data_IF_097811235622
#
_entry.id   IF_097811235622
#
_cell.length_a   1.000
_cell.length_b   1.000
_cell.length_c   1.000
_cell.angle_alpha   90.00
_cell.angle_beta   90.00
_cell.angle_gamma   90.00
#
_symmetry.space_group_name_H-M   'P 1'
#
loop_
_entity.id
_entity.type
_entity.pdbx_description
1 polymer ?
#
# COMPACT_ATOMS: atom_id res chain seq x y z
N UNK A 1 30.43 12.65 -20.35
CA UNK A 1 30.23 13.53 -21.75
C UNK A 1 30.22 12.25 -22.68
N UNK A 2 30.47 10.56 -22.23
CA UNK A 2 30.11 10.29 -23.35
C UNK A 2 28.57 9.43 -23.68
N UNK A 3 27.29 9.96 -22.78
CA UNK A 3 25.94 9.27 -22.51
C UNK A 3 25.81 10.43 -22.67
N UNK A 4 25.46 11.76 -23.22
CA UNK A 4 24.59 12.94 -23.50
C UNK A 4 23.72 12.90 -24.55
N UNK A 5 24.01 11.57 -25.38
CA UNK A 5 23.23 11.44 -26.97
C UNK A 5 22.50 10.27 -26.63
N UNK A 6 22.64 9.65 -25.26
CA UNK A 6 21.82 8.52 -25.34
C UNK A 6 20.24 9.20 -24.80
N UNK A 7 19.23 8.41 -25.55
CA UNK A 7 18.28 8.61 -25.52
C UNK A 7 17.43 7.35 -24.84
N UNK A 8 16.96 8.15 -23.63
CA UNK A 8 16.16 7.07 -22.79
C UNK A 8 14.26 6.56 -23.37
N UNK A 9 14.03 5.81 -22.88
CA UNK A 9 12.52 5.10 -23.05
C UNK A 9 11.26 6.16 -22.43
N UNK A 10 10.92 7.25 -23.88
CA UNK A 10 9.67 8.12 -23.47
C UNK A 10 8.79 7.70 -22.34
N UNK A 11 8.50 6.48 -21.37
CA UNK A 11 8.02 6.06 -20.37
C UNK A 11 8.52 6.85 -19.40
N UNK A 12 9.91 7.15 -19.18
CA UNK A 12 10.48 8.20 -18.27
C UNK A 12 10.57 9.60 -18.41
N UNK A 13 10.11 9.99 -19.31
CA UNK A 13 10.11 11.17 -19.42
C UNK A 13 9.55 12.39 -18.42
N UNK A 14 7.95 11.80 -18.44
CA UNK A 14 7.52 12.07 -16.89
C UNK A 14 7.69 11.24 -15.62
N UNK A 15 8.63 11.01 -15.05
CA UNK A 15 9.03 9.95 -13.83
C UNK A 15 10.25 10.48 -12.85
N UNK A 16 9.95 11.79 -12.76
CA UNK A 16 11.04 12.23 -11.49
C UNK A 16 11.26 10.94 -10.41
N UNK A 17 12.17 10.72 -10.14
CA UNK A 17 12.98 9.30 -8.90
C UNK A 17 11.64 9.61 -7.76
N UNK A 18 11.32 8.53 -7.46
CA UNK A 18 10.40 8.52 -5.67
C UNK A 18 10.61 9.84 -4.93
N UNK A 19 9.27 11.17 -5.40
CA UNK A 19 9.82 11.83 -4.07
C UNK A 19 9.76 11.83 -2.62
N UNK A 20 9.21 10.46 -2.27
CA UNK A 20 9.47 9.39 -0.85
C UNK A 20 10.97 9.13 -0.79
N UNK A 21 11.34 8.88 -2.15
CA UNK A 21 12.97 7.85 -2.18
C UNK A 21 13.94 9.48 -1.67
N UNK A 22 13.83 10.71 -2.14
CA UNK A 22 14.32 11.43 -1.58
C UNK A 22 14.21 11.88 -0.22
N UNK A 23 13.14 12.35 0.15
CA UNK A 23 12.56 12.42 1.17
C UNK A 23 13.25 11.28 2.64
N UNK A 24 13.45 10.01 2.05
CA UNK A 24 14.49 8.73 2.63
C UNK A 24 15.50 9.25 2.58
N UNK A 25 16.30 10.23 1.83
CA UNK A 25 17.44 10.00 1.76
C UNK A 25 18.13 11.14 2.91
N UNK A 26 16.95 11.97 2.68
CA UNK A 26 17.12 13.60 4.04
C UNK A 26 17.23 12.50 5.52
N UNK A 27 16.10 11.67 5.27
CA UNK A 27 15.92 11.24 6.59
C UNK A 27 16.89 10.22 7.47
N UNK A 28 17.62 9.63 6.60
CA UNK A 28 18.53 8.46 6.84
C UNK A 28 19.85 9.07 7.67
N UNK A 29 19.44 10.83 8.42
CA UNK A 29 20.35 11.13 9.34
C UNK A 29 19.84 10.78 10.66
N UNK A 30 21.28 10.35 11.95
CA UNK A 30 21.25 10.12 12.88
C UNK A 30 20.14 10.48 14.02
N UNK A 31 19.61 10.15 14.52
CA UNK A 31 18.40 11.70 15.49
C UNK A 31 17.28 11.65 15.01
N UNK A 32 16.89 11.06 14.06
CA UNK A 32 15.58 11.87 12.99
C UNK A 32 14.36 11.08 13.49
N UNK A 33 13.48 11.90 13.64
CA UNK A 33 12.21 11.42 13.90
C UNK A 33 11.56 11.31 13.21
N UNK A 34 10.86 10.21 12.52
CA UNK A 34 10.36 10.02 11.00
C UNK A 34 9.14 9.11 10.87
N UNK A 35 8.24 10.56 10.85
CA UNK A 35 6.75 9.80 10.37
C UNK A 35 6.70 9.97 8.94
N UNK A 36 7.76 9.88 8.00
CA UNK A 36 7.11 9.39 6.42
C UNK A 36 7.17 8.35 5.94
N UNK A 37 8.24 7.38 6.77
CA UNK A 37 7.90 5.77 6.65
C UNK A 37 6.64 5.08 6.43
N UNK A 38 6.20 4.12 5.46
CA UNK A 38 5.58 3.12 4.94
C UNK A 38 5.61 1.96 6.19
N UNK A 39 6.81 1.97 7.22
CA UNK A 39 7.48 0.68 7.62
C UNK A 39 6.67 0.37 9.06
N UNK A 40 6.72 -1.04 9.08
CA UNK A 40 6.51 -1.57 10.41
C UNK A 40 7.87 -1.24 11.49
N UNK A 41 7.74 -0.96 12.83
CA UNK A 41 8.22 -0.77 13.85
C UNK A 41 9.02 -1.90 13.65
N UNK A 42 10.47 -1.82 13.99
CA UNK A 42 11.62 -2.68 14.13
C UNK A 42 11.55 -3.85 15.06
N UNK A 43 10.52 -3.22 16.13
CA UNK A 43 10.06 -3.86 17.05
C UNK A 43 8.68 -5.00 17.13
N UNK A 44 8.45 -4.59 15.94
CA UNK A 44 7.18 -5.14 15.37
C UNK A 44 7.45 -6.76 13.82
N UNK A 45 8.92 -6.71 14.13
CA UNK A 45 9.61 -7.53 12.98
C UNK A 45 9.72 -9.23 13.71
N UNK A 46 9.27 -10.24 13.75
CA UNK A 46 9.24 -11.72 14.14
C UNK A 46 10.53 -12.18 13.22
N UNK A 47 11.87 -11.61 13.76
CA UNK A 47 13.32 -12.00 13.15
C UNK A 47 13.77 -13.28 13.86
N UNK A 48 13.06 -13.88 15.11
CA UNK A 48 13.48 -15.00 15.97
C UNK A 48 12.89 -15.75 15.25
N UNK A 49 11.45 -15.66 15.29
CA UNK A 49 10.43 -17.20 14.25
C UNK A 49 11.06 -17.06 13.02
N UNK A 50 11.51 -16.01 12.43
CA UNK A 50 11.43 -15.94 10.96
C UNK A 50 13.17 -17.06 11.00
N UNK A 51 14.11 -16.60 11.91
CA UNK A 51 15.43 -17.42 11.55
C UNK A 51 15.23 -18.86 12.20
N UNK A 52 14.54 -19.49 12.80
CA UNK A 52 14.28 -20.76 13.19
C UNK A 52 13.59 -21.41 11.97
N UNK A 53 12.35 -20.94 11.63
CA UNK A 53 11.82 -21.14 9.85
C UNK A 53 13.06 -21.69 9.04
N UNK A 54 13.84 -20.30 8.96
CA UNK A 54 14.41 -20.60 8.01
C UNK A 54 15.92 -21.71 7.87
N UNK A 55 16.13 -21.91 9.75
CA UNK A 55 17.30 -22.63 9.46
C UNK A 55 16.49 -24.10 9.56
N UNK A 56 15.32 -24.38 9.42
CA UNK A 56 14.40 -25.30 9.78
C UNK A 56 14.10 -25.77 8.25
N UNK A 57 13.76 -25.00 7.34
CA UNK A 57 13.49 -25.33 5.82
C UNK A 57 14.64 -25.59 5.17
N UNK A 58 16.00 -24.89 5.44
CA UNK A 58 16.88 -25.22 4.70
C UNK A 58 18.04 -26.66 4.96
N UNK A 59 17.54 -26.76 6.44
CA UNK A 59 17.83 -28.27 6.76
C UNK A 59 17.16 -29.19 6.42
N UNK A 60 15.97 -29.11 6.13
CA UNK A 60 14.86 -30.28 5.57
C UNK A 60 15.00 -30.28 4.21
N UNK A 61 15.19 -29.34 3.12
CA UNK A 61 14.77 -29.32 2.21
C UNK A 61 15.54 -28.10 1.34
N UNK A 62 16.85 -27.80 1.81
CA UNK A 62 17.58 -27.06 1.68
C UNK A 62 18.23 -26.71 -0.07
N UNK A 63 18.41 -27.82 -0.57
CA UNK A 63 18.73 -28.53 -2.17
C UNK A 63 17.60 -27.74 -3.03
N UNK A 64 16.26 -27.81 -2.80
CA UNK A 64 15.12 -27.43 -3.39
C UNK A 64 14.74 -26.13 -3.05
N UNK A 65 15.35 -25.36 -2.25
CA UNK A 65 14.46 -24.17 -1.49
C UNK A 65 15.71 -23.29 -2.42
N UNK A 66 17.56 -24.30 -2.30
CA UNK A 66 18.33 -23.05 -3.11
C UNK A 66 18.02 -23.25 -4.73
N UNK A 67 17.08 -24.12 -5.41
CA UNK A 67 16.96 -23.89 -6.73
C UNK A 67 16.07 -22.85 -7.16
N UNK A 68 16.07 -23.11 -8.99
CA UNK A 68 14.81 -22.44 -9.33
C UNK A 68 13.75 -22.81 -9.12
N UNK A 69 12.63 -21.83 -9.13
CA UNK A 69 11.27 -22.85 -8.38
C UNK A 69 10.29 -22.37 -9.50
N UNK A 70 9.40 -22.77 -9.60
CA UNK A 70 8.20 -22.42 -10.73
C UNK A 70 7.82 -20.95 -10.69
N UNK A 71 7.58 -20.49 -11.92
CA UNK A 71 7.07 -18.95 -11.60
C UNK A 71 5.89 -18.87 -10.82
N UNK A 72 4.34 -19.66 -11.16
CA UNK A 72 3.41 -20.05 -10.32
C UNK A 72 3.91 -19.87 -8.56
N UNK A 73 5.06 -20.32 -8.33
CA UNK A 73 5.35 -20.15 -7.21
C UNK A 73 5.46 -21.39 -6.06
N UNK A 74 6.10 -21.34 -4.88
CA UNK A 74 6.67 -22.87 -4.25
C UNK A 74 5.25 -23.38 -3.70
N UNK A 75 5.45 -24.80 -3.94
CA UNK A 75 4.02 -25.59 -4.15
C UNK A 75 3.40 -25.53 -2.89
N UNK A 76 4.29 -25.89 -1.50
CA UNK A 76 3.63 -25.88 -0.39
C UNK A 76 3.14 -24.53 0.25
N UNK A 77 3.62 -23.63 -0.23
CA UNK A 77 2.88 -21.89 -0.26
C UNK A 77 1.68 -21.65 -1.13
N UNK A 78 2.01 -22.64 -2.03
CA UNK A 78 -0.22 -22.12 -2.91
C UNK A 78 -0.85 -22.73 -2.35
N UNK A 79 -0.78 -23.96 -1.42
CA UNK A 79 -1.50 -24.70 -0.58
C UNK A 79 -2.31 -23.93 0.56
N UNK A 80 -0.97 -23.65 1.18
CA UNK A 80 -1.49 -22.63 2.68
C UNK A 80 -1.61 -21.41 2.51
N UNK A 81 -0.94 -20.56 1.37
CA UNK A 81 -2.02 -19.02 0.83
C UNK A 81 -3.25 -19.33 0.51
N UNK A 82 -3.48 -20.19 -0.32
CA UNK A 82 -5.19 -20.39 -1.28
C UNK A 82 -6.25 -20.08 0.07
N UNK A 83 -5.65 -20.95 1.26
CA UNK A 83 -6.34 -21.81 2.60
C UNK A 83 -6.39 -20.25 3.40
N UNK A 84 -5.60 -19.32 3.29
CA UNK A 84 -5.33 -18.30 4.23
C UNK A 84 -6.44 -17.50 3.57
N UNK A 85 -5.96 -16.51 1.55
CA UNK A 85 -6.93 -15.97 1.10
C UNK A 85 -7.90 -16.06 1.40
N UNK A 86 -8.57 -17.86 1.01
CA UNK A 86 -10.40 -18.11 1.18
C UNK A 86 -10.49 -17.83 2.65
N UNK A 87 -9.93 -17.84 3.57
CA UNK A 87 -10.48 -17.67 5.23
C UNK A 87 -10.43 -15.97 5.02
N UNK A 88 -9.57 -14.99 4.64
CA UNK A 88 -9.35 -14.24 4.84
C UNK A 88 -10.71 -12.94 4.21
N UNK A 89 -11.11 -13.97 3.07
CA UNK A 89 -11.81 -13.30 1.29
C UNK A 89 -13.60 -13.47 2.19
N UNK A 90 -13.81 -14.57 2.82
CA UNK A 90 -14.92 -15.49 3.28
C UNK A 90 -15.25 -15.93 1.73
N UNK A 91 -14.62 -16.16 0.70
CA UNK A 91 -15.27 -16.94 -0.67
C UNK A 91 -14.27 -17.49 -1.00
N UNK A 92 -14.34 -18.73 -2.33
CA UNK A 92 -13.73 -19.43 -2.41
C UNK A 92 -12.75 -18.61 -3.86
N UNK A 93 -11.54 -18.66 -4.39
CA UNK A 93 -11.33 -18.37 -5.57
C UNK A 93 -10.60 -18.74 -6.47
N UNK A 94 -10.67 -18.79 -7.75
CA UNK A 94 -10.69 -19.81 -8.44
C UNK A 94 -8.70 -20.12 -9.09
N UNK A 95 -7.81 -18.60 -8.22
CA UNK A 95 -6.54 -19.46 -8.67
C UNK A 95 -5.29 -18.12 -7.52
N UNK A 96 -4.41 -18.13 -7.49
CA UNK A 96 -3.64 -17.60 -6.00
C UNK A 96 -2.13 -17.51 -7.06
N UNK A 97 -1.46 -16.45 -7.20
CA UNK A 97 0.05 -16.12 -7.85
C UNK A 97 0.86 -15.34 -6.57
N UNK A 98 1.97 -16.08 -6.31
CA UNK A 98 2.87 -14.92 -5.28
C UNK A 98 3.46 -14.63 -6.36
N UNK A 99 3.60 -13.14 -5.76
CA UNK A 99 4.50 -12.54 -6.01
C UNK A 99 5.28 -11.31 -5.43
N UNK A 100 6.43 -10.90 -5.76
CA UNK A 100 7.94 -9.67 -5.10
C UNK A 100 7.09 -8.30 -4.12
N UNK A 101 6.17 -8.78 -3.67
CA UNK A 101 5.49 -7.71 -3.18
C UNK A 101 4.20 -6.95 -4.24
N UNK A 102 3.26 -6.73 -3.37
CA UNK A 102 1.66 -5.79 -3.91
C UNK A 102 2.22 -4.86 -5.12
N UNK A 103 3.25 -4.42 -5.18
CA UNK A 103 3.83 -3.41 -6.16
C UNK A 103 4.04 -4.33 -7.33
N UNK A 104 4.88 -5.47 -7.30
CA UNK A 104 4.92 -6.71 -8.20
C UNK A 104 3.38 -7.09 -8.98
N UNK A 105 2.67 -7.21 -8.06
CA UNK A 105 0.99 -7.64 -8.16
C UNK A 105 0.59 -6.09 -9.56
N UNK A 106 0.71 -5.04 -9.35
CA UNK A 106 0.53 -3.95 -9.84
C UNK A 106 1.39 -4.00 -11.43
N UNK A 107 2.29 -3.78 -11.05
CA UNK A 107 2.89 -4.04 -12.65
C UNK A 107 2.86 -5.15 -13.24
N UNK A 108 2.33 -6.28 -12.82
CA UNK A 108 2.15 -7.51 -13.52
C UNK A 108 0.57 -7.17 -13.70
N UNK A 109 -0.53 -6.61 -13.44
CA UNK A 109 -1.66 -6.22 -13.98
C UNK A 109 -1.64 -5.37 -15.41
N UNK A 110 -0.78 -4.02 -14.70
CA UNK A 110 -0.05 -3.08 -15.80
C UNK A 110 0.21 -3.75 -17.13
N UNK A 111 1.14 -4.92 -16.93
CA UNK A 111 1.97 -5.25 -17.92
C UNK A 111 0.75 -6.67 -18.82
N UNK A 112 -0.44 -6.75 -18.33
CA UNK A 112 -0.93 -7.47 -18.87
C UNK A 112 -2.41 -7.00 -19.50
N UNK A 113 -2.60 -5.67 -19.20
CA UNK A 113 -3.91 -5.02 -19.89
C UNK A 113 -3.44 -3.99 -20.29
N UNK A 114 -2.82 -3.18 -19.98
CA UNK A 114 -2.54 -2.00 -20.32
C UNK A 114 -1.78 -1.37 -21.09
N UNK A 115 -2.02 -0.86 -22.67
CA UNK A 115 -1.11 -0.23 -23.19
C UNK A 115 -1.41 1.45 -23.11
N UNK A 116 -0.23 2.24 -23.73
CA UNK A 116 0.02 3.49 -24.00
C UNK A 116 -1.36 4.14 -24.08
N UNK A 117 -1.69 5.57 -23.25
CA UNK A 117 -3.06 5.92 -23.40
C UNK A 117 -4.20 5.64 -22.71
N UNK A 118 -4.15 3.75 -22.28
CA UNK A 118 -4.88 3.74 -21.75
C UNK A 118 -5.77 4.06 -20.58
N UNK A 119 -6.90 4.30 -20.28
CA UNK A 119 -7.19 4.65 -18.63
C UNK A 119 -7.60 4.12 -17.31
N UNK A 120 -6.56 4.74 -16.43
CA UNK A 120 -6.50 3.94 -15.13
C UNK A 120 -7.93 4.62 -14.40
N UNK A 121 -8.19 4.26 -13.51
CA UNK A 121 -8.97 4.99 -12.49
C UNK A 121 -8.58 4.57 -10.97
N UNK A 122 -8.10 5.58 -10.35
CA UNK A 122 -8.00 5.92 -8.79
C UNK A 122 -8.24 6.81 -8.15
N UNK A 123 -9.02 6.45 -6.62
CA UNK A 123 -8.60 7.15 -5.69
C UNK A 123 -7.34 8.50 -5.93
N UNK A 124 -8.60 9.14 -5.33
CA UNK A 124 -7.67 10.98 -5.11
C UNK A 124 -8.27 11.54 -3.63
N UNK A 125 -6.67 11.11 -2.91
CA UNK A 125 -5.36 10.76 -2.87
C UNK A 125 -5.35 9.24 -3.16
N UNK A 126 -4.12 8.71 -3.73
CA UNK A 126 -4.16 7.30 -4.16
C UNK A 126 -2.46 7.01 -3.53
N UNK A 127 -2.10 5.48 -3.35
CA UNK A 127 -0.93 5.20 -3.32
C UNK A 127 0.20 5.83 -4.51
N UNK A 128 1.31 6.31 -4.18
CA UNK A 128 2.29 7.05 -5.14
C UNK A 128 3.10 6.06 -5.71
N UNK A 129 3.86 5.11 -5.01
CA UNK A 129 4.32 3.73 -5.51
C UNK A 129 3.60 2.86 -6.78
N UNK A 130 2.06 2.83 -6.47
CA UNK A 130 1.69 2.43 -7.44
C UNK A 130 1.19 3.10 -8.91
N UNK A 131 0.97 4.54 -8.65
CA UNK A 131 0.73 5.48 -9.65
C UNK A 131 1.85 5.60 -10.65
N UNK A 132 2.90 5.74 -10.07
CA UNK A 132 4.28 5.55 -10.42
C UNK A 132 4.49 4.40 -11.66
N UNK A 133 3.85 3.02 -11.17
CA UNK A 133 3.83 2.07 -11.38
C UNK A 133 3.32 2.41 -12.55
N UNK A 134 1.63 2.48 -12.90
CA UNK A 134 0.77 2.85 -13.97
C UNK A 134 1.28 3.94 -14.97
N UNK A 135 1.94 5.15 -14.64
CA UNK A 135 2.81 6.05 -15.29
C UNK A 135 3.55 5.57 -15.76
N UNK A 136 4.72 4.33 -15.85
CA UNK A 136 5.62 3.59 -16.50
C UNK A 136 5.00 3.00 -17.30
N UNK A 137 3.66 2.53 -17.71
CA UNK A 137 3.11 2.04 -18.92
C UNK A 137 2.33 3.06 -19.74
N UNK A 138 2.45 4.00 -19.62
CA UNK A 138 1.98 5.22 -20.02
C UNK A 138 0.33 5.31 -20.20
N UNK A 139 0.07 5.03 -19.09
CA UNK A 139 -1.44 5.28 -18.53
C UNK A 139 -1.79 6.62 -18.04
N UNK A 140 -3.38 6.98 -18.74
CA UNK A 140 -4.06 8.25 -18.48
C UNK A 140 -4.40 7.48 -16.78
N UNK A 141 -3.99 8.37 -15.81
CA UNK A 141 -4.91 8.18 -14.01
C UNK A 141 -6.18 9.62 -14.29
N UNK A 142 -6.97 9.08 -13.62
CA UNK A 142 -8.75 9.41 -13.51
C UNK A 142 -9.07 9.23 -12.46
N UNK A 143 -8.74 10.84 -11.75
CA UNK A 143 -9.50 10.52 -10.51
C UNK A 143 -11.12 10.14 -10.36
N UNK A 144 -11.31 9.29 -9.37
CA UNK A 144 -12.65 9.20 -8.56
C UNK A 144 -13.26 10.13 -7.24
N UNK A 145 -14.24 10.77 -7.65
CA UNK A 145 -14.73 11.55 -6.33
C UNK A 145 -14.99 10.39 -5.02
N UNK A 146 -14.27 10.72 -4.03
CA UNK A 146 -14.53 10.27 -2.55
C UNK A 146 -14.88 11.11 -1.46
N UNK A 147 -14.93 10.55 -0.43
CA UNK A 147 -15.61 11.13 0.22
C UNK A 147 -14.91 10.04 1.82
N UNK A 148 -15.10 10.79 2.80
CA UNK A 148 -15.11 9.90 4.51
C UNK A 148 -15.53 8.24 4.34
N UNK A 149 -16.11 8.13 3.75
CA UNK A 149 -16.80 6.88 2.92
C UNK A 149 -15.72 5.44 2.17
N UNK A 150 -14.78 6.26 1.39
CA UNK A 150 -14.16 6.24 0.16
C UNK A 150 -15.35 6.26 -0.83
N UNK A 151 -14.93 5.44 -1.68
CA UNK A 151 -15.25 5.92 -3.52
C UNK A 151 -16.69 6.29 -3.52
N UNK A 152 -17.38 6.77 -4.18
CA UNK A 152 -18.55 7.08 -4.30
C UNK A 152 -19.20 6.59 -5.06
N UNK A 153 -19.86 4.93 -5.78
CA UNK A 153 -20.55 4.67 -6.42
C UNK A 153 -20.98 4.96 -7.43
N UNK A 154 -22.09 6.15 -7.24
CA UNK A 154 -22.48 6.54 -8.53
C UNK A 154 -21.41 7.61 -9.53
N UNK A 155 -20.55 8.51 -8.36
CA UNK A 155 -19.25 8.68 -9.09
C UNK A 155 -18.06 7.99 -9.93
N UNK A 156 -18.47 7.27 -9.53
CA UNK A 156 -17.62 5.79 -10.34
C UNK A 156 -18.14 5.24 -11.18
N UNK A 157 -19.44 5.08 -11.50
CA UNK A 157 -20.04 5.06 -12.95
C UNK A 157 -20.36 5.96 -13.80
N UNK A 158 -20.15 7.37 -13.28
CA UNK A 158 -19.99 8.53 -13.96
C UNK A 158 -18.86 8.23 -15.04
N UNK A 159 -17.50 8.40 -14.43
CA UNK A 159 -15.96 8.11 -14.40
C UNK A 159 -16.17 6.85 -15.58
N UNK A 160 -16.73 5.66 -14.85
CA UNK A 160 -16.44 4.75 -15.87
C UNK A 160 -17.04 4.82 -17.15
N UNK A 161 -18.61 5.59 -17.39
CA UNK A 161 -19.07 5.74 -18.51
C UNK A 161 -18.40 6.61 -19.44
N UNK A 162 -17.73 8.01 -18.81
CA UNK A 162 -17.17 8.41 -19.61
C UNK A 162 -15.61 8.29 -20.54
N UNK A 163 -14.67 7.48 -19.16
CA UNK A 163 -13.89 7.14 -19.79
C UNK A 163 -13.33 6.21 -20.54
N UNK A 164 -14.20 4.72 -20.14
CA UNK A 164 -14.17 3.62 -20.78
C UNK A 164 -12.87 3.17 -19.71
N UNK A 165 -12.28 2.94 -18.88
CA UNK A 165 -11.21 2.43 -18.41
C UNK A 165 -10.77 0.68 -18.17
N UNK A 166 -9.70 0.58 -18.26
CA UNK A 166 -9.43 -0.96 -18.31
C UNK A 166 -9.32 -1.31 -16.85
N UNK A 167 -8.96 -0.66 -15.83
CA UNK A 167 -8.59 -0.78 -14.66
C UNK A 167 -8.93 0.20 -13.80
N UNK A 168 -9.46 -0.10 -12.41
CA UNK A 168 -9.37 0.67 -11.32
C UNK A 168 -8.54 -0.03 -10.01
N UNK A 169 -7.93 1.25 -9.53
CA UNK A 169 -7.10 0.97 -8.45
C UNK A 169 -7.75 1.64 -6.93
N UNK A 170 -7.96 0.51 -6.34
CA UNK A 170 -8.35 0.80 -4.94
C UNK A 170 -7.91 0.14 -3.58
N UNK A 171 -7.44 1.18 -2.69
CA UNK A 171 -6.90 0.71 -1.19
C UNK A 171 -8.13 0.94 -0.08
N UNK A 172 -8.97 -0.52 -0.09
CA UNK A 172 -10.27 -0.41 0.51
C UNK A 172 -10.36 -0.34 2.27
N UNK A 173 -9.11 -0.39 2.51
CA UNK A 173 -9.06 -0.95 4.04
C UNK A 173 -7.80 -0.32 3.90
N UNK A 174 -8.19 0.85 5.31
CA UNK A 174 -7.19 1.81 5.90
C UNK A 174 -5.91 2.13 5.12
N UNK A 175 -6.42 2.94 3.90
CA UNK A 175 -6.13 3.25 2.86
C UNK A 175 -5.13 4.52 2.86
N UNK A 176 -3.65 4.17 1.77
CA UNK A 176 -2.75 5.20 1.79
C UNK A 176 -2.69 6.09 0.86
N UNK A 177 -3.02 7.57 1.29
CA UNK A 177 -2.56 8.03 2.48
C UNK A 177 -3.48 8.14 3.57
N UNK A 178 -4.45 8.24 3.24
CA UNK A 178 -5.41 8.61 3.92
C UNK A 178 -6.47 7.86 5.49
N UNK A 179 -5.80 6.33 5.44
CA UNK A 179 -6.56 5.67 6.62
C UNK A 179 -7.96 5.16 6.51
N UNK A 180 -8.81 5.72 5.39
CA UNK A 180 -10.06 5.65 5.16
C UNK A 180 -10.55 4.57 4.95
N UNK A 181 -11.70 3.30 5.41
CA UNK A 181 -12.27 2.68 5.10
C UNK A 181 -12.86 3.13 4.41
N UNK A 182 -12.90 2.30 2.94
CA UNK A 182 -14.00 1.82 2.30
C UNK A 182 -15.88 1.26 2.65
N UNK A 183 -16.52 1.91 2.89
CA UNK A 183 -17.57 1.54 3.60
C UNK A 183 -18.35 -0.25 3.27
N UNK A 184 -18.76 -0.47 3.94
CA UNK A 184 -19.27 -2.04 3.65
C UNK A 184 -20.26 -2.16 2.46
N UNK A 185 -21.12 -1.19 2.62
CA UNK A 185 -22.19 -0.82 1.27
C UNK A 185 -21.71 -0.63 0.14
N UNK A 186 -20.66 0.37 0.18
CA UNK A 186 -20.42 0.70 -1.28
C UNK A 186 -19.10 -0.49 -1.99
N UNK A 187 -18.93 -1.60 -1.32
CA UNK A 187 -18.23 -2.19 -1.80
C UNK A 187 -18.82 -3.66 -2.72
N UNK A 188 -20.30 -4.21 -2.63
CA UNK A 188 -20.57 -4.54 -3.45
C UNK A 188 -21.27 -4.42 -4.81
N UNK A 189 -21.90 -2.70 -5.09
CA UNK A 189 -21.81 -1.96 -6.10
C UNK A 189 -20.72 -1.47 -7.24
N UNK A 190 -19.37 -1.45 -6.15
CA UNK A 190 -18.09 -1.40 -7.16
C UNK A 190 -17.83 -2.47 -7.89
N UNK A 191 -17.89 -4.07 -6.94
CA UNK A 191 -18.32 -5.26 -7.84
C UNK A 191 -19.17 -5.36 -9.16
N UNK A 192 -19.99 -4.55 -8.60
CA UNK A 192 -21.20 -4.95 -9.54
C UNK A 192 -20.80 -4.15 -10.92
N UNK A 193 -20.80 -2.74 -11.20
CA UNK A 193 -20.37 -1.68 -11.61
C UNK A 193 -19.06 -2.51 -12.25
N UNK A 194 -17.78 -2.85 -11.95
CA UNK A 194 -16.69 -3.33 -12.51
C UNK A 194 -17.30 -4.41 -13.69
N UNK A 195 -18.15 -5.57 -13.31
CA UNK A 195 -18.93 -6.58 -14.39
C UNK A 195 -19.65 -6.30 -14.90
N UNK A 196 -20.38 -4.97 -14.75
CA UNK A 196 -21.21 -3.89 -16.14
C UNK A 196 -20.63 -2.93 -17.12
N UNK A 197 -19.26 -2.69 -16.56
CA UNK A 197 -18.48 -1.96 -17.81
C UNK A 197 -17.19 -2.43 -18.00
N UNK A 198 -16.84 -3.74 -17.69
CA UNK A 198 -15.93 -4.57 -17.80
C UNK A 198 -14.63 -3.67 -17.83
N UNK A 199 -14.49 -3.85 -16.51
CA UNK A 199 -13.77 -2.74 -16.36
C UNK A 199 -12.76 -3.75 -14.73
N UNK A 200 -11.28 -3.99 -14.85
CA UNK A 200 -10.80 -5.22 -14.22
C UNK A 200 -10.41 -3.71 -12.26
N UNK A 201 -10.96 -4.59 -11.42
CA UNK A 201 -10.39 -3.74 -10.24
C UNK A 201 -9.05 -4.71 -9.46
N UNK A 202 -8.28 -3.75 -9.26
CA UNK A 202 -7.63 -4.03 -8.44
C UNK A 202 -7.74 -3.82 -6.94
N UNK A 203 -7.82 -4.74 -6.23
CA UNK A 203 -8.20 -4.75 -4.85
C UNK A 203 -6.96 -4.68 -3.24
N UNK A 204 -6.49 -3.86 -3.97
CA UNK A 204 -4.69 -3.54 -3.05
C UNK A 204 -5.01 -3.53 -1.66
N UNK A 205 -5.07 -4.36 -0.94
CA UNK A 205 -5.63 -4.56 0.67
C UNK A 205 -4.15 -5.24 1.73
N UNK A 206 -3.22 -4.44 1.41
CA UNK A 206 -2.07 -4.95 2.42
C UNK A 206 -2.58 -4.35 3.99
N UNK A 207 -3.32 -3.77 4.45
CA UNK A 207 -3.58 -3.52 6.08
C UNK A 207 -4.84 -3.64 6.51
N UNK A 208 -5.39 -4.84 5.71
CA UNK A 208 -7.20 -5.03 6.61
C UNK A 208 -6.54 -5.82 7.51
N UNK A 209 -5.33 -6.51 8.10
CA UNK A 209 -5.32 -7.05 9.35
C UNK A 209 -4.85 -6.33 10.41
N UNK A 210 -4.17 -5.01 10.25
CA UNK A 210 -4.10 -4.01 11.31
C UNK A 210 -4.97 -3.05 11.56
N UNK A 211 -6.26 -3.89 12.25
CA UNK A 211 -7.17 -3.39 12.39
C UNK A 211 -7.48 -3.14 13.96
N UNK A 212 -7.43 -1.62 14.73
CA UNK A 212 -7.84 -1.34 15.86
C UNK A 212 -8.65 -1.47 16.78
N UNK A 213 -9.85 -0.93 15.68
CA UNK A 213 -11.00 -0.60 16.21
C UNK A 213 -11.96 -0.96 15.22
N UNK A 214 -13.53 -1.04 15.72
CA UNK A 214 -15.08 -1.45 14.70
C UNK A 214 -14.49 -2.84 13.91
N UNK A 215 -15.36 -3.36 13.27
CA UNK A 215 -15.60 -4.31 12.20
C UNK A 215 -15.01 -4.52 10.81
N UNK A 216 -14.16 -5.74 10.79
CA UNK A 216 -13.71 -6.13 9.42
C UNK A 216 -15.36 -6.05 8.28
N UNK A 217 -14.59 -5.34 7.34
CA UNK A 217 -15.68 -5.17 6.20
C UNK A 217 -14.98 -6.39 5.05
N UNK A 218 -16.16 -6.64 4.32
CA UNK A 218 -16.08 -8.05 3.15
C UNK A 218 -15.26 -6.99 1.60
N UNK A 219 -14.42 -7.91 1.67
CA UNK A 219 -13.35 -7.31 0.38
C UNK A 219 -14.67 -7.18 -0.64
N UNK A 220 -13.92 -6.39 -1.52
CA UNK A 220 -15.01 -6.36 -2.86
C UNK A 220 -15.05 -7.55 -3.86
N UNK A 221 -13.61 -8.28 -3.27
CA UNK A 221 -13.45 -9.25 -4.02
C UNK A 221 -14.90 -10.13 -3.88
N UNK A 222 -15.34 -10.93 -2.47
CA UNK A 222 -16.46 -11.49 -2.23
C UNK A 222 -17.48 -11.40 -2.83
N UNK A 223 -17.67 -10.38 -3.53
CA UNK A 223 -19.02 -9.89 -4.08
C UNK A 223 -18.93 -10.05 -5.75
N UNK A 224 -17.52 -10.41 -6.33
CA UNK A 224 -17.55 -10.89 -7.86
C UNK A 224 -17.62 -11.81 -8.18
N UNK A 225 -18.30 -11.91 -9.09
CA UNK A 225 -19.51 -13.20 -9.85
C UNK A 225 -18.97 -13.77 -10.68
N UNK A 226 -18.38 -12.64 -11.66
CA UNK A 226 -18.05 -12.84 -12.99
C UNK A 226 -16.11 -12.68 -13.11
N UNK A 227 -15.62 -12.85 -12.15
CA UNK A 227 -14.02 -12.66 -12.67
C UNK A 227 -12.67 -11.56 -12.52
N UNK A 228 -14.09 -10.16 -12.07
CA UNK A 228 -13.19 -8.95 -12.71
C UNK A 228 -12.41 -8.19 -11.54
N UNK A 229 -12.48 -8.68 -10.38
CA UNK A 229 -11.99 -8.09 -8.93
C UNK A 229 -10.74 -9.05 -8.90
N UNK A 230 -9.52 -8.73 -9.22
CA UNK A 230 -8.28 -8.99 -8.53
C UNK A 230 -7.55 -8.91 -7.69
N UNK A 231 -7.82 -9.37 -6.32
CA UNK A 231 -6.89 -9.28 -4.80
C UNK A 231 -5.72 -9.37 -4.98
N UNK A 232 -5.25 -8.18 -4.40
CA UNK A 232 -4.00 -7.90 -4.04
C UNK A 232 -3.42 -7.92 -2.61
N UNK A 233 -2.87 -8.72 -2.04
CA UNK A 233 -2.38 -9.12 -0.73
C UNK A 233 -1.09 -8.96 -0.57
N UNK A 234 -0.26 -8.69 0.57
CA UNK A 234 0.94 -8.47 0.87
C UNK A 234 1.52 -9.01 2.52
N UNK A 235 1.99 -9.66 2.42
CA UNK A 235 2.99 -10.36 4.36
C UNK A 235 3.57 -9.03 4.34
N UNK A 236 3.75 -7.48 3.64
CA UNK A 236 4.77 -6.89 4.61
C UNK A 236 5.04 -6.10 5.61
N UNK A 237 3.12 -5.95 5.51
CA UNK A 237 3.16 -5.30 7.05
C UNK A 237 2.78 -6.39 8.35
N UNK A 238 2.52 -7.27 8.08
CA UNK A 238 2.17 -8.50 9.24
C UNK A 238 3.18 -9.60 9.24
N UNK A 239 4.17 -9.47 8.69
CA UNK A 239 5.07 -10.64 8.82
C UNK A 239 6.71 -9.75 8.85
N UNK A 240 6.63 -9.47 7.58
CA UNK A 240 7.79 -8.23 7.03
C UNK A 240 8.21 -7.82 6.10
N UNK A 241 8.51 -6.82 5.47
CA UNK A 241 8.45 -5.81 4.44
C UNK A 241 9.93 -6.25 3.70
N UNK A 242 10.97 -7.43 4.33
CA UNK A 242 12.30 -7.13 3.79
C UNK A 242 12.34 -9.11 3.07
N UNK A 243 10.98 -9.51 3.47
CA UNK A 243 10.79 -11.03 2.84
C UNK A 243 10.10 -10.74 1.34
N UNK A 244 9.76 -9.62 1.12
CA UNK A 244 9.30 -9.39 -0.25
C UNK A 244 8.22 -10.55 -0.78
N UNK A 245 7.51 -11.06 -0.15
CA UNK A 245 6.35 -12.02 -0.40
C UNK A 245 5.29 -11.10 -0.50
N UNK A 246 4.17 -11.25 -1.19
CA UNK A 246 2.83 -10.71 -1.75
C UNK A 246 2.07 -11.97 -2.78
N UNK A 247 1.15 -11.23 -3.07
CA UNK A 247 0.23 -12.66 -3.50
C UNK A 247 -0.59 -11.70 -4.35
N UNK A 248 -1.74 -12.30 -5.84
CA UNK A 248 -2.71 -12.08 -6.41
C UNK A 248 -3.45 -13.04 -6.09
N UNK A 249 -5.17 -12.94 -6.23
CA UNK A 249 -5.95 -13.81 -6.02
C UNK A 249 -6.83 -13.41 -7.05
N UNK A 250 -7.58 -14.22 -7.70
CA UNK A 250 -8.72 -13.99 -8.87
C UNK A 250 -8.77 -14.68 -9.87
N UNK A 251 -9.14 -13.98 -11.54
CA UNK A 251 -9.72 -15.10 -12.23
C UNK A 251 -8.18 -16.17 -12.67
N UNK A 252 -8.50 -16.77 -13.16
CA UNK A 252 -7.21 -17.66 -13.83
C UNK A 252 -6.60 -17.22 -15.07
N UNK A 253 -7.46 -16.88 -15.76
CA UNK A 253 -7.08 -16.15 -16.97
C UNK A 253 -6.45 -14.93 -16.85
N UNK A 254 -6.84 -14.07 -16.01
CA UNK A 254 -5.88 -12.70 -15.47
C UNK A 254 -4.46 -13.07 -15.20
N UNK A 255 -4.90 -14.11 -14.05
CA UNK A 255 -3.36 -14.44 -13.39
C UNK A 255 -2.39 -15.21 -14.29
N UNK A 256 -3.02 -16.40 -15.10
CA UNK A 256 -2.03 -16.38 -16.08
C UNK A 256 -1.67 -15.53 -17.02
N UNK A 257 -2.02 -14.42 -17.38
CA UNK A 257 -1.47 -13.54 -17.88
C UNK A 257 -0.14 -12.85 -17.38
N UNK A 258 -0.51 -12.83 -16.07
CA UNK A 258 0.14 -12.06 -15.20
C UNK A 258 1.68 -13.00 -14.77
N UNK A 259 1.69 -14.41 -15.09
CA UNK A 259 2.43 -15.35 -14.89
C UNK A 259 3.19 -15.25 -15.83
N UNK A 260 3.06 -15.31 -17.28
CA UNK A 260 3.53 -15.20 -18.15
C UNK A 260 4.46 -13.53 -18.07
N UNK A 261 3.34 -13.03 -17.61
CA UNK A 261 4.88 -11.53 -17.19
C UNK A 261 5.65 -11.71 -16.45
N UNK A 262 5.54 -12.09 -15.55
CA UNK A 262 6.61 -12.46 -14.15
C UNK A 262 7.62 -13.40 -14.90
N UNK A 263 7.29 -14.21 -15.52
CA UNK A 263 8.66 -15.11 -16.03
C UNK A 263 9.82 -14.20 -16.83
N UNK A 264 9.20 -13.58 -17.39
CA UNK A 264 9.94 -11.72 -18.26
C UNK A 264 10.60 -10.79 -17.39
N UNK A 265 10.21 -10.71 -15.97
CA UNK A 265 10.55 -9.87 -14.93
C UNK A 265 11.73 -10.78 -13.74
N UNK A 266 11.02 -11.43 -13.31
CA UNK A 266 11.62 -12.44 -12.18
C UNK A 266 11.94 -13.81 -11.96
N UNK A 267 11.65 -14.51 -13.12
CA UNK A 267 11.63 -15.61 -13.25
C UNK A 267 10.46 -16.61 -11.76
N UNK A 268 10.87 -16.23 -10.97
CA UNK A 268 9.94 -16.64 -9.28
C UNK A 268 10.43 -15.62 -8.26
N UNK A 269 9.19 -15.07 -7.94
CA UNK A 269 9.67 -14.85 -6.05
C UNK A 269 10.30 -16.08 -5.48
N UNK A 270 11.65 -15.62 -4.46
CA UNK A 270 12.62 -16.08 -4.18
C UNK A 270 11.81 -17.48 -3.42
N UNK A 271 12.12 -18.45 -3.35
CA UNK A 271 12.12 -19.31 -2.66
C UNK A 271 12.15 -19.90 -1.34
N UNK A 272 13.09 -19.77 -0.75
CA UNK A 272 13.06 -19.22 0.51
C UNK A 272 12.30 -18.36 1.32
N UNK A 273 12.03 -17.32 1.10
CA UNK A 273 11.13 -16.38 1.70
C UNK A 273 9.27 -16.96 1.39
N UNK A 274 9.14 -17.41 0.61
CA UNK A 274 8.13 -18.08 -0.01
C UNK A 274 8.00 -19.22 1.65
N UNK A 275 8.97 -20.08 1.32
CA UNK A 275 9.17 -21.10 2.22
C UNK A 275 8.71 -20.66 3.88
N UNK A 276 9.53 -19.32 4.24
CA UNK A 276 9.64 -18.41 5.48
C UNK A 276 7.54 -18.63 5.90
N UNK A 277 7.23 -17.55 4.47
CA UNK A 277 6.31 -17.58 5.09
C UNK A 277 4.94 -18.96 5.12
N UNK A 278 5.29 -19.66 4.06
CA UNK A 278 4.31 -21.29 4.07
C UNK A 278 4.48 -21.69 5.93
N UNK A 279 5.66 -21.77 6.10
CA UNK A 279 5.90 -22.69 7.78
C UNK A 279 5.15 -21.21 8.52
N UNK A 280 5.53 -20.01 8.75
CA UNK A 280 4.38 -19.63 9.35
C UNK A 280 3.22 -19.35 9.62
N UNK A 281 2.42 -19.25 8.37
CA UNK A 281 1.07 -19.39 7.84
C UNK A 281 0.44 -21.00 8.84
N UNK A 282 1.58 -21.96 8.21
CA UNK A 282 0.93 -23.86 8.66
C UNK A 282 1.33 -23.53 10.07
N UNK A 283 2.53 -23.28 11.10
CA UNK A 283 2.85 -23.13 12.58
C UNK A 283 1.50 -22.02 13.13
N UNK A 284 0.29 -21.94 12.38
CA UNK A 284 -0.25 -20.30 13.31
C UNK A 284 0.39 -19.67 13.68
N UNK A 285 1.23 -18.91 13.63
CA UNK A 285 1.81 -18.13 13.85
C UNK A 285 1.57 -16.59 13.86
N UNK A 286 0.71 -16.28 12.61
CA UNK A 286 0.22 -15.04 12.33
C UNK A 286 -0.68 -14.69 13.13
N UNK A 287 -1.64 -15.18 13.06
CA UNK A 287 -2.64 -14.42 14.41
C UNK A 287 -2.49 -13.88 15.66
N UNK A 288 -1.23 -14.15 16.34
CA UNK A 288 -0.93 -13.45 18.08
C UNK A 288 0.13 -12.87 17.42
N UNK A 289 0.54 -12.82 16.32
CA UNK A 289 1.99 -11.94 15.87
C UNK A 289 1.44 -10.49 15.26
N UNK A 290 -0.38 -10.98 14.94
CA UNK A 290 -1.16 -9.66 14.47
C UNK A 290 -1.53 -8.99 15.87
N UNK A 291 -2.23 -9.18 16.66
CA UNK A 291 -2.71 -9.34 17.92
C UNK A 291 -1.79 -8.44 18.72
N UNK A 292 -0.13 -8.46 18.33
CA UNK A 292 0.76 -8.16 19.35
C UNK A 292 0.61 -6.72 18.56
N UNK A 293 1.35 -6.67 17.13
CA UNK A 293 1.39 -5.02 16.59
C UNK A 293 0.60 -3.96 16.69
N UNK A 294 -0.83 -4.82 16.55
CA UNK A 294 -1.93 -4.42 16.51
C UNK A 294 -2.07 -3.69 17.85
N UNK A 295 -1.89 -3.87 19.28
CA UNK A 295 -1.59 -3.28 20.39
C UNK A 295 -0.58 -2.42 20.64
N UNK A 296 0.48 -2.53 20.15
CA UNK A 296 1.41 -1.64 19.61
C UNK A 296 1.41 0.06 18.98
N UNK A 297 0.69 -0.83 18.28
CA UNK A 297 0.45 0.52 16.93
C UNK A 297 -0.91 0.88 17.38
N UNK A 298 -2.04 0.94 18.17
CA UNK A 298 -2.93 1.31 18.95
C UNK A 298 -2.95 2.59 19.69
N UNK A 299 -1.83 1.92 20.43
CA UNK A 299 -1.14 3.08 21.28
C UNK A 299 -0.24 4.13 20.79
N UNK A 300 0.26 4.21 19.57
CA UNK A 300 0.85 5.10 18.78
C UNK A 300 0.22 6.01 17.82
N UNK A 301 -1.02 4.86 17.57
CA UNK A 301 -2.08 6.07 16.79
C UNK A 301 -3.01 7.16 17.94
N UNK A 302 -2.98 6.54 19.18
CA UNK A 302 -4.17 7.43 20.21
C UNK A 302 -3.13 8.29 20.59
N UNK A 303 -1.51 8.28 20.53
CA UNK A 303 -0.36 9.22 21.20
C UNK A 303 -0.95 10.81 20.01
N UNK A 304 -0.32 9.96 18.79
CA UNK A 304 -0.71 10.97 17.84
C UNK A 304 -1.75 11.55 17.33
N UNK A 305 -2.96 11.25 17.43
CA UNK A 305 -4.23 11.75 17.41
C UNK A 305 -4.40 12.90 18.71
N UNK A 306 -4.01 12.30 19.97
CA UNK A 306 -3.53 13.87 21.08
C UNK A 306 -3.36 14.56 20.38
N UNK A 307 -1.85 14.32 20.36
CA UNK A 307 -1.12 15.69 19.45
C UNK A 307 -1.74 16.71 18.49
N UNK A 308 -2.23 15.76 18.02
CA UNK A 308 -3.31 16.09 16.34
C UNK A 308 -4.03 17.46 17.28
N UNK A 309 -5.21 16.65 18.23
CA UNK A 309 -5.87 17.45 18.45
C UNK A 309 -5.43 19.01 19.48
N UNK A 310 -4.01 19.69 19.57
CA UNK A 310 -3.60 20.47 19.66
C UNK A 310 -3.15 21.24 18.71
N UNK A 311 -2.74 20.96 17.51
CA UNK A 311 -2.86 21.41 16.45
C UNK A 311 -3.67 22.92 15.87
N UNK A 312 -3.06 23.86 14.99
CA UNK A 312 -3.68 24.96 14.98
C UNK A 312 -4.90 25.38 14.16
N UNK A 313 -5.94 25.91 14.41
CA UNK A 313 -7.03 25.89 14.99
C UNK A 313 -7.26 26.15 12.92
N UNK A 314 -8.48 25.19 12.55
CA UNK A 314 -8.50 24.87 11.25
C UNK A 314 -7.86 24.10 10.60
N UNK A 315 -6.71 23.15 11.11
CA UNK A 315 -6.77 21.76 10.94
C UNK A 315 -7.41 20.58 10.81
N UNK A 316 -7.73 20.01 9.48
CA UNK A 316 -8.29 18.80 9.65
C UNK A 316 -7.40 17.38 9.46
N UNK A 317 -8.13 16.19 10.01
CA UNK A 317 -7.22 15.14 9.92
C UNK A 317 -7.89 14.03 10.39
N UNK A 318 -7.69 12.83 8.83
CA UNK A 318 -8.41 11.71 9.06
C UNK A 318 -8.26 10.83 10.77
N UNK A 319 -9.24 10.18 11.57
CA UNK A 319 -8.90 9.16 12.64
C UNK A 319 -9.15 8.12 12.00
N UNK A 320 -8.15 6.93 11.71
CA UNK A 320 -8.17 5.62 11.05
C UNK A 320 -8.76 4.72 12.03
N UNK A 321 -9.33 3.66 11.77
CA UNK A 321 -9.88 2.40 12.39
C UNK A 321 -8.53 1.56 12.99
N UNK A 322 -7.56 1.74 11.65
CA UNK A 322 -6.39 1.06 11.61
C UNK A 322 -5.27 1.43 10.71
N UNK A 323 -4.50 0.72 10.53
CA UNK A 323 -3.51 1.08 8.85
C UNK A 323 -2.21 1.45 9.91
N UNK A 324 -1.57 2.46 9.24
CA UNK A 324 -0.55 2.95 9.37
C UNK A 324 -0.53 4.32 9.72
N UNK A 325 -1.54 5.46 8.96
CA UNK A 325 -1.78 6.40 8.26
C UNK A 325 -2.34 7.60 8.46
N UNK A 326 -2.02 8.66 8.88
CA UNK A 326 -2.96 9.80 9.45
C UNK A 326 -2.45 10.68 7.97
N UNK A 327 -4.27 11.27 7.15
CA UNK A 327 -3.87 12.42 6.28
C UNK A 327 -4.21 13.68 7.16
N UNK A 328 -3.30 14.74 6.99
CA UNK A 328 -3.76 16.13 7.86
C UNK A 328 -3.38 16.71 6.63
N UNK A 329 -4.98 18.00 7.09
CA UNK A 329 -5.23 19.20 5.94
C UNK A 329 -4.73 20.47 6.78
N UNK A 330 -3.98 20.77 6.80
CA UNK A 330 -3.24 22.51 7.40
C UNK A 330 -4.41 23.50 6.59
N UNK A 331 -4.87 24.84 7.47
CA UNK A 331 -5.22 25.66 6.97
C UNK A 331 -5.15 26.17 5.66
N UNK A 332 -5.67 26.75 4.76
CA UNK A 332 -5.27 27.17 3.23
C UNK A 332 -4.09 28.05 3.63
N UNK A 333 -3.44 28.36 2.33
CA UNK A 333 -2.27 29.10 1.96
C UNK A 333 -0.71 28.87 2.87
N UNK A 334 -1.02 26.97 3.08
CA UNK A 334 0.15 26.74 3.97
C UNK A 334 1.01 25.97 2.65
N UNK A 335 2.34 26.02 2.45
CA UNK A 335 2.46 24.95 1.55
C UNK A 335 3.58 23.80 2.79
N UNK A 336 3.04 22.52 2.88
CA UNK A 336 3.24 21.42 3.22
C UNK A 336 5.12 20.75 2.95
N UNK A 337 5.39 21.32 1.93
CA UNK A 337 6.22 21.02 0.69
C UNK A 337 7.13 21.93 1.50
N UNK A 338 7.17 23.22 1.53
CA UNK A 338 8.03 23.94 2.18
C UNK A 338 8.14 23.97 3.64
N UNK A 339 7.79 23.76 4.38
CA UNK A 339 7.84 24.05 5.65
C UNK A 339 8.51 22.36 5.96
N UNK A 340 8.21 21.12 5.05
CA UNK A 340 8.82 20.03 5.52
C UNK A 340 10.87 20.39 5.46
N UNK A 341 11.22 21.26 4.70
CA UNK A 341 12.86 21.44 5.26
C UNK A 341 12.94 21.98 6.57
N UNK A 342 12.33 23.19 6.86
CA UNK A 342 12.20 23.35 8.45
C UNK A 342 12.13 22.67 9.51
N UNK A 343 11.16 21.41 8.88
CA UNK A 343 10.88 20.32 10.12
C UNK A 343 11.86 19.28 9.78
N UNK A 344 13.14 19.13 8.66
CA UNK A 344 14.00 18.42 8.46
C UNK A 344 15.39 18.94 9.53
N UNK A 345 15.46 20.10 9.27
CA UNK A 345 15.93 20.93 10.03
C UNK A 345 16.20 20.86 11.94
N UNK A 346 14.57 20.09 11.68
CA UNK A 346 14.62 20.43 13.59
C UNK A 346 14.16 18.82 13.51
N UNK A 347 15.21 18.03 13.01
CA UNK A 347 15.01 16.27 12.72
C UNK A 347 13.58 15.68 12.93
N UNK A 348 12.56 16.33 12.41
CA UNK A 348 11.14 15.82 12.05
C UNK A 348 10.86 15.63 10.56
N UNK A 349 10.38 14.65 10.40
CA UNK A 349 10.37 14.53 8.60
C UNK A 349 8.82 13.50 8.24
N UNK A 350 7.59 13.88 7.58
CA UNK A 350 7.02 13.59 7.21
C UNK A 350 6.69 13.57 5.16
N UNK A 351 5.39 13.23 5.14
CA UNK A 351 5.47 13.23 3.35
C UNK A 351 4.38 14.20 3.33
N UNK A 352 5.06 15.01 2.01
CA UNK A 352 4.04 15.89 1.89
C UNK A 352 2.68 15.47 1.05
N UNK A 353 1.65 16.19 1.36
CA UNK A 353 0.26 15.27 0.78
C UNK A 353 0.19 15.52 -0.84
N UNK A 354 0.36 16.50 -1.64
CA UNK A 354 0.39 16.71 -3.19
C UNK A 354 0.94 15.26 -4.04
N UNK A 355 1.65 14.51 -3.34
CA UNK A 355 2.11 13.53 -4.65
C UNK A 355 1.59 12.48 -4.29
N UNK A 356 0.59 12.42 -3.33
CA UNK A 356 -0.34 11.17 -3.86
C UNK A 356 -1.83 11.74 -4.56
N UNK A 357 -1.94 12.83 -5.18
CA UNK A 357 -3.00 13.48 -5.71
C UNK A 357 -2.34 12.91 -7.18
N UNK A 358 -3.53 12.54 -8.11
CA UNK A 358 -2.90 12.09 -9.38
C UNK A 358 -2.95 13.73 -10.30
N UNK A 359 -3.86 14.44 -10.14
CA UNK A 359 -4.02 15.68 -10.54
C UNK A 359 -3.40 17.27 -9.91
N UNK A 360 -2.44 16.71 -8.93
CA UNK A 360 -1.70 17.67 -8.12
C UNK A 360 -2.38 18.75 -7.23
N UNK A 361 -2.02 19.46 -6.55
CA UNK A 361 -2.59 20.83 -6.05
C UNK A 361 -2.89 20.04 -4.53
N UNK A 362 -3.34 20.51 -3.54
CA UNK A 362 -3.66 19.98 -2.45
C UNK A 362 -2.58 20.44 -1.47
N UNK A 363 -1.47 21.32 -1.59
CA UNK A 363 -0.60 21.97 -0.70
C UNK A 363 -0.01 21.50 0.64
N UNK A 364 -1.09 21.96 0.81
CA UNK A 364 -1.72 22.11 2.36
C UNK A 364 -1.66 20.46 3.13
N UNK A 365 -1.37 19.72 2.37
CA UNK A 365 -1.70 18.40 2.97
C UNK A 365 -0.55 17.65 3.36
N UNK A 366 -0.39 17.00 4.46
CA UNK A 366 0.65 15.74 4.49
C UNK A 366 0.53 14.23 5.13
N UNK A 367 1.00 13.54 5.08
CA UNK A 367 1.15 12.02 5.26
C UNK A 367 2.04 11.72 6.91
N UNK A 368 0.99 11.56 7.91
CA UNK A 368 1.82 10.84 9.20
C UNK A 368 1.97 9.81 8.66
N UNK A 369 2.78 8.91 9.30
CA UNK A 369 3.01 7.14 9.79
C UNK A 369 3.16 7.42 11.08
N UNK A 370 2.83 6.53 12.05
CA UNK A 370 2.40 6.39 13.72
C UNK A 370 3.64 5.21 13.60
N UNK A 371 3.03 4.31 13.23
CA UNK A 371 3.81 2.74 13.34
C UNK A 371 5.18 2.89 13.46
N UNK A 372 6.53 3.75 13.02
CA UNK A 372 7.63 3.66 13.38
C UNK A 372 8.67 4.12 14.13
N UNK A 373 7.53 4.98 14.93
CA UNK A 373 8.22 5.66 16.34
C UNK A 373 7.79 5.57 17.51
N UNK A 374 8.62 5.39 18.64
CA UNK A 374 8.08 5.47 19.96
C UNK A 374 7.13 6.64 20.23
N UNK A 375 6.22 6.01 21.54
CA UNK A 375 5.24 6.94 22.07
C UNK A 375 6.29 8.33 22.11
N UNK A 376 6.91 8.31 22.97
CA UNK A 376 8.10 9.79 23.22
C UNK A 376 8.36 10.53 22.00
N UNK A 377 8.85 10.13 21.23
CA UNK A 377 8.94 10.25 19.68
C UNK A 377 8.08 11.14 19.06
N UNK A 378 6.86 10.43 19.22
CA UNK A 378 5.33 11.01 18.52
C UNK A 378 5.19 11.90 19.33
N UNK A 379 5.33 12.47 20.77
CA UNK A 379 5.38 13.51 21.07
C UNK A 379 6.06 14.59 21.10
N UNK A 380 7.15 14.30 20.68
CA UNK A 380 8.43 15.43 20.58
C UNK A 380 8.20 16.10 19.06
N UNK A 381 8.22 15.14 18.13
CA UNK A 381 8.06 15.27 16.90
C UNK A 381 6.67 16.06 16.58
N UNK A 382 5.46 15.73 16.93
CA UNK A 382 4.07 16.51 17.30
C UNK A 382 4.60 17.67 17.48
N UNK A 383 4.95 17.80 18.82
CA UNK A 383 5.30 19.15 19.62
C UNK A 383 5.75 20.29 18.15
N UNK A 384 7.10 19.71 18.00
CA UNK A 384 7.55 20.13 16.96
C UNK A 384 7.26 20.72 15.75
N UNK A 385 6.28 19.93 14.91
CA UNK A 385 5.51 20.11 13.86
C UNK A 385 4.49 21.03 14.06
N UNK A 386 3.74 21.15 15.20
CA UNK A 386 2.72 22.04 15.74
C UNK A 386 3.13 23.71 15.70
N UNK A 387 5.04 23.52 16.17
CA UNK A 387 5.10 24.90 16.62
C UNK A 387 5.25 25.36 14.90
N UNK A 388 5.63 24.76 14.16
CA UNK A 388 6.72 25.00 12.59
C UNK A 388 5.23 25.69 12.12
N UNK A 389 3.98 24.86 12.28
CA UNK A 389 2.93 25.18 11.22
C UNK A 389 2.33 25.89 11.77
N UNK A 390 1.92 26.16 13.61
CA UNK A 390 1.68 27.55 13.87
C UNK A 390 2.55 28.78 13.70
N UNK A 391 3.92 28.97 13.69
CA UNK A 391 4.85 30.38 12.89
C UNK A 391 4.56 30.37 11.67
N UNK A 392 4.10 29.51 10.76
CA UNK A 392 3.70 29.92 9.38
C UNK A 392 2.22 30.46 9.23
N UNK A 393 1.62 30.23 10.13
CA UNK A 393 0.09 30.86 9.99
C UNK A 393 0.27 32.14 10.98
N UNK A 394 0.59 32.42 11.12
CA UNK A 394 1.38 33.69 12.13
C UNK A 394 2.02 34.74 11.00
N UNK A 395 2.23 34.72 10.09
CA UNK A 395 2.95 35.17 8.96
C UNK A 395 2.18 35.52 7.95
#
# INVERSE_FOLDING_TARGET
>A
MALDSLRFAHRFDQISGSAIREIFKMIAKPGMISFAGGNPAASALPDAECAEIARDVLQNDGKRILQYGATEGYPPLLESLLAYVEQQLGCAVPAVLPVTGSTQAMDLLCKALIDPGDVILVENPSFLGNMQCMRLYQATLVPVESDENGIIPEKLEEVMRQYHPKLLYTIPTFQNPTGITLAADRRKPIAELAAKYHVVVAEDDPYRDLRYAGEACPSIKSFDKDGWVVFLGSFSKIISPGLRVGFMAGDAGILRKCTVGKQSTDVHTANLTQAIVDQYLRRGLLPDHIKRICRSYKAQLDAMLSELSTFPKGTTYTRPDGGLFILVTLPEGIDAKELLEQAVERHVAYVPGTHFFCDGGHENTLRLNFSNSSIAQIHEGMSTLREIFAQALAK
#
